data_IF_713471793008
#
_entry.id   IF_713471793008
#
_cell.length_a   1.000
_cell.length_b   1.000
_cell.length_c   1.000
_cell.angle_alpha   90.00
_cell.angle_beta   90.00
_cell.angle_gamma   90.00
#
_symmetry.space_group_name_H-M   'P 1'
#
loop_
_entity.id
_entity.type
_entity.pdbx_description
1 polymer ?
#
# COMPACT_ATOMS: atom_id res chain seq x y z
N UNK A 1 13.56 23.06 -0.03
CA UNK A 1 14.34 22.83 -0.73
C UNK A 1 14.88 21.01 -0.68
N UNK A 2 14.43 20.03 -1.32
CA UNK A 2 15.09 18.45 -1.26
C UNK A 2 15.00 18.14 -0.19
N UNK A 3 13.88 17.15 -0.23
CA UNK A 3 13.61 16.17 0.66
C UNK A 3 13.94 14.82 0.83
N UNK A 4 14.42 14.58 -0.89
CA UNK A 4 14.47 13.24 -1.65
C UNK A 4 15.07 12.31 -1.31
N UNK A 5 15.26 11.79 0.32
CA UNK A 5 16.14 10.67 0.45
C UNK A 5 16.00 10.41 1.68
N UNK A 6 14.83 10.29 2.31
CA UNK A 6 14.68 10.14 3.73
C UNK A 6 14.31 8.58 3.73
N UNK A 7 14.94 7.63 4.23
CA UNK A 7 14.80 6.36 4.20
C UNK A 7 13.48 6.08 5.59
N UNK A 8 12.95 7.03 6.49
CA UNK A 8 12.07 7.13 6.87
C UNK A 8 10.60 7.46 6.63
N UNK A 9 10.66 8.17 4.99
CA UNK A 9 9.26 8.25 4.51
C UNK A 9 8.83 7.18 3.96
N UNK A 10 9.66 6.31 3.34
CA UNK A 10 9.01 4.89 2.66
C UNK A 10 8.50 3.99 3.75
N UNK A 11 9.67 4.24 4.98
CA UNK A 11 8.88 3.48 6.25
C UNK A 11 7.47 3.55 6.93
N UNK A 12 7.28 4.94 7.49
CA UNK A 12 6.42 5.72 7.85
C UNK A 12 5.07 5.45 6.96
N UNK A 13 4.98 5.09 5.21
CA UNK A 13 4.20 5.58 4.50
C UNK A 13 3.79 4.03 4.58
N UNK A 14 4.80 2.85 4.34
CA UNK A 14 4.53 1.51 4.80
C UNK A 14 3.35 1.27 5.91
N UNK A 15 3.86 2.03 7.08
CA UNK A 15 3.47 2.06 8.37
C UNK A 15 1.87 2.21 8.41
N UNK A 16 1.69 3.53 7.48
CA UNK A 16 0.14 4.01 7.11
C UNK A 16 -0.67 3.46 6.09
N UNK A 17 0.05 2.87 5.57
CA UNK A 17 -0.56 1.51 4.28
C UNK A 17 -0.80 0.53 5.01
N UNK A 18 -0.12 0.00 6.66
CA UNK A 18 -0.44 -1.36 7.46
C UNK A 18 -1.63 -0.67 7.93
N UNK A 19 -1.81 0.31 8.45
CA UNK A 19 -2.79 1.06 9.68
C UNK A 19 -4.35 1.22 8.28
N UNK A 20 -4.12 1.43 7.51
CA UNK A 20 -5.28 1.25 6.61
C UNK A 20 -6.11 -0.09 6.07
N UNK A 21 -4.63 -0.99 5.86
CA UNK A 21 -5.37 -2.55 5.63
C UNK A 21 -5.58 -3.26 7.00
N UNK A 22 -5.56 -2.71 7.99
CA UNK A 22 -5.81 -3.38 9.24
C UNK A 22 -7.17 -3.15 9.47
N UNK A 23 -7.40 -1.46 9.52
CA UNK A 23 -9.03 -0.99 9.56
C UNK A 23 -9.94 -1.35 8.71
N UNK A 24 -9.18 -1.51 7.29
CA UNK A 24 -10.49 -2.37 6.21
C UNK A 24 -10.61 -3.70 6.98
N UNK A 25 -9.89 -4.16 7.18
CA UNK A 25 -9.97 -5.67 7.38
C UNK A 25 -10.76 -5.95 8.55
N UNK A 26 -11.13 -5.04 9.34
CA UNK A 26 -12.20 -5.02 10.21
C UNK A 26 -13.49 -5.38 10.09
N UNK A 27 -14.49 -6.66 10.81
CA UNK A 27 -15.49 -6.79 10.37
C UNK A 27 -16.37 -5.99 10.62
N UNK A 28 -17.41 -5.21 10.18
CA UNK A 28 -18.28 -3.73 10.38
C UNK A 28 -17.32 -2.94 10.26
N UNK A 29 -16.13 -2.44 10.09
CA UNK A 29 -15.52 -1.51 9.54
C UNK A 29 -15.85 -0.46 8.58
N UNK A 30 -15.63 1.07 9.02
CA UNK A 30 -16.46 2.26 8.12
C UNK A 30 -15.74 2.10 6.67
N UNK A 31 -14.79 1.51 6.78
CA UNK A 31 -13.69 1.59 5.07
C UNK A 31 -13.55 0.60 4.82
N UNK A 32 -14.23 0.31 3.79
CA UNK A 32 -14.70 -0.85 2.17
C UNK A 32 -13.50 -0.90 1.71
N UNK A 33 -13.04 -2.21 0.97
CA UNK A 33 -11.85 -2.60 0.50
C UNK A 33 -11.33 -1.61 0.08
N UNK A 34 -12.39 -1.05 -1.34
CA UNK A 34 -12.13 0.01 -2.74
C UNK A 34 -11.17 1.11 -1.86
N UNK A 35 -12.13 1.63 -0.93
CA UNK A 35 -11.51 3.19 -0.66
C UNK A 35 -10.39 2.72 0.60
N UNK A 36 -9.51 1.56 0.69
CA UNK A 36 -8.47 1.45 1.29
C UNK A 36 -7.72 0.93 0.20
N UNK A 37 -7.78 -0.08 -1.20
CA UNK A 37 -6.96 0.40 -2.25
C UNK A 37 -6.85 1.79 -3.22
N UNK A 38 -7.43 2.48 -2.87
CA UNK A 38 -8.02 3.88 -3.24
C UNK A 38 -6.28 4.59 -2.62
N UNK A 39 -6.61 4.45 -1.00
CA UNK A 39 -5.45 5.04 -0.08
C UNK A 39 -4.50 4.55 -0.60
N UNK A 40 -4.38 3.52 -0.17
CA UNK A 40 -3.16 2.57 -0.84
C UNK A 40 -2.01 2.84 -1.84
N UNK A 41 -3.09 2.71 -3.11
CA UNK A 41 -2.75 3.60 -4.14
C UNK A 41 -1.63 4.55 -3.91
N UNK A 42 -2.60 5.37 -3.53
CA UNK A 42 -1.73 6.95 -3.62
C UNK A 42 -0.79 7.28 -3.19
N UNK A 43 -0.59 6.62 -1.17
CA UNK A 43 0.26 6.61 -0.85
C UNK A 43 1.68 5.33 -1.11
N UNK A 44 1.69 4.63 -2.06
CA UNK A 44 2.33 3.78 -2.82
C UNK A 44 3.21 4.49 -4.18
N UNK A 45 1.93 5.31 -4.45
CA UNK A 45 2.40 6.30 -5.85
C UNK A 45 3.42 7.81 -5.15
N UNK A 46 3.04 8.22 -4.56
CA UNK A 46 3.71 9.48 -3.62
C UNK A 46 5.33 8.63 -2.93
N UNK A 47 5.02 8.20 -3.08
CA UNK A 47 6.49 7.32 -2.23
C UNK A 47 7.13 7.18 -3.44
N UNK A 48 7.04 6.65 -4.08
CA UNK A 48 7.90 5.98 -5.47
C UNK A 48 8.38 7.66 -6.05
N UNK A 49 7.53 8.27 -6.06
CA UNK A 49 7.78 10.51 -6.81
C UNK A 49 8.93 10.77 -5.61
N UNK A 50 8.31 10.97 -4.27
CA UNK A 50 9.08 11.70 -2.98
C UNK A 50 10.42 10.68 -2.19
N UNK A 51 10.59 9.01 -2.98
CA UNK A 51 11.74 8.70 -2.20
C UNK A 51 12.24 7.92 -3.31
N UNK A 52 12.42 7.95 -4.31
CA UNK A 52 12.69 6.88 -5.50
C UNK A 52 13.90 6.45 -5.49
N UNK A 53 15.12 6.49 -4.23
CA UNK A 53 16.53 5.74 -3.45
C UNK A 53 15.98 5.53 -2.02
N UNK A 54 14.54 5.44 -1.68
CA UNK A 54 14.27 3.96 -0.71
C UNK A 54 14.96 2.93 -0.49
N UNK A 55 15.29 2.22 0.60
CA UNK A 55 16.08 0.83 0.66
C UNK A 55 15.80 -0.06 -0.33
N UNK A 56 16.02 -0.86 -0.86
CA UNK A 56 15.88 -2.49 -1.33
C UNK A 56 14.87 -2.95 -0.93
N UNK A 57 14.64 -2.80 0.02
CA UNK A 57 13.39 -3.95 0.97
C UNK A 57 11.80 -2.77 1.17
N UNK A 58 12.14 -1.87 1.25
CA UNK A 58 10.98 -0.87 1.81
C UNK A 58 10.27 -0.51 0.19
N UNK A 59 11.32 -0.09 -0.98
CA UNK A 59 11.15 0.46 -2.18
C UNK A 59 10.65 -1.08 -2.81
N UNK A 60 11.06 -2.18 -2.79
CA UNK A 60 10.20 -3.41 -3.42
C UNK A 60 8.83 -3.79 -2.78
N UNK A 61 8.07 -3.23 -1.90
CA UNK A 61 6.77 -3.78 -1.31
C UNK A 61 6.48 -2.50 -2.02
N UNK A 62 6.87 -1.35 -1.72
CA UNK A 62 5.79 0.38 -2.48
C UNK A 62 5.83 -0.13 -3.64
N UNK A 63 6.97 -0.29 -5.35
CA UNK A 63 6.62 -1.05 -5.79
C UNK A 63 6.41 -2.51 -6.61
N UNK A 64 5.85 -3.29 -5.32
CA UNK A 64 4.77 -4.29 -5.73
C UNK A 64 3.69 -3.77 -5.62
N UNK A 65 2.95 -2.75 -4.64
CA UNK A 65 1.69 -2.54 -4.58
C UNK A 65 1.29 -1.44 -5.57
N UNK A 66 2.56 -0.96 -5.76
CA UNK A 66 1.79 0.14 -6.87
C UNK A 66 1.41 -0.60 -8.18
N UNK A 67 2.25 -1.67 -8.60
CA UNK A 67 2.17 -2.68 -9.72
C UNK A 67 0.87 -3.21 -9.56
N UNK A 68 0.40 -3.10 -8.53
CA UNK A 68 -1.11 -3.87 -8.53
C UNK A 68 -2.09 -3.02 -8.80
N UNK A 69 -1.86 -1.99 -8.18
CA UNK A 69 -3.12 -0.95 -7.77
C UNK A 69 -2.87 0.31 -9.31
N UNK A 70 -1.70 -0.03 -10.18
CA UNK A 70 -1.74 0.78 -11.47
C UNK A 70 -2.35 0.87 -12.29
N UNK A 71 -3.54 2.12 -12.41
CA UNK A 71 -4.43 2.02 -13.76
C UNK A 71 -6.23 1.01 -13.36
N UNK A 72 -5.78 0.82 -12.20
CA UNK A 72 -7.24 0.00 -11.78
C UNK A 72 -7.97 1.48 -11.06
N UNK A 73 -9.40 0.98 -12.19
CA UNK A 73 -10.32 1.81 -11.58
C UNK A 73 -11.03 1.48 -10.31
N UNK A 74 -10.67 1.72 -9.35
CA UNK A 74 -11.71 1.61 -8.00
C UNK A 74 -12.61 1.78 -7.95
N UNK A 75 -13.52 2.83 -8.13
CA UNK A 75 -14.89 2.92 -8.77
C UNK A 75 -15.83 2.07 -9.28
N UNK A 76 -15.09 1.43 -10.16
CA UNK A 76 -15.68 0.60 -11.00
C UNK A 76 -15.53 -1.14 -10.95
N UNK A 77 -14.49 -1.52 -9.90
CA UNK A 77 -14.19 -2.56 -9.42
C UNK A 77 -15.25 -3.05 -8.33
N UNK A 78 -15.68 -4.40 -9.04
CA UNK A 78 -17.12 -5.25 -8.02
C UNK A 78 -16.59 -5.44 -6.91
N UNK A 79 -17.13 -5.58 -5.80
CA UNK A 79 -16.94 -5.79 -4.69
C UNK A 79 -16.44 -6.84 -4.24
N UNK A 80 -16.32 -8.51 -5.13
CA UNK A 80 -15.75 -9.43 -4.69
C UNK A 80 -14.03 -8.99 -5.56
N UNK A 81 -14.48 -8.13 -6.37
CA UNK A 81 -12.99 -8.18 -7.29
C UNK A 81 -12.08 -7.11 -6.50
N UNK A 82 -12.05 -6.16 -5.61
CA UNK A 82 -11.96 -5.42 -4.50
C UNK A 82 -11.62 -5.89 -3.23
N UNK A 83 -12.25 -6.99 -2.29
CA UNK A 83 -11.74 -7.79 -2.02
C UNK A 83 -10.60 -8.89 -1.96
N UNK A 84 -10.89 -9.31 -3.55
CA UNK A 84 -9.74 -10.52 -3.89
C UNK A 84 -8.50 -9.47 -4.22
N UNK A 85 -8.21 -8.41 -4.28
CA UNK A 85 -7.49 -7.60 -4.84
C UNK A 85 -6.95 -7.12 -3.48
N UNK A 86 -7.47 -6.20 -2.47
CA UNK A 86 -7.49 -6.21 -0.75
C UNK A 86 -6.68 -7.78 -0.81
N UNK A 87 -7.16 -8.47 -0.70
CA UNK A 87 -6.30 -9.97 0.34
C UNK A 87 -5.09 -9.99 -1.01
N UNK A 88 -4.17 -10.04 -1.77
CA UNK A 88 -3.35 -9.79 -2.30
C UNK A 88 -2.59 -8.80 -1.95
N UNK A 89 -3.20 -7.32 -1.88
CA UNK A 89 -2.19 -6.09 -1.08
C UNK A 89 -1.71 -6.80 -0.02
N UNK A 90 -3.05 -7.31 1.30
CA UNK A 90 -2.31 -8.08 2.42
C UNK A 90 -1.52 -8.81 2.52
N UNK A 91 -1.15 -9.74 1.51
CA UNK A 91 -0.25 -11.30 1.53
C UNK A 91 1.28 -10.03 1.20
N UNK A 92 1.11 -8.77 0.82
CA UNK A 92 2.30 -8.58 0.26
C UNK A 92 2.84 -7.74 1.53
N UNK A 93 2.11 -7.08 2.06
CA UNK A 93 2.59 -6.36 3.51
C UNK A 93 2.70 -7.22 4.51
N UNK A 94 2.26 -8.31 4.88
CA UNK A 94 2.43 -9.67 5.29
C UNK A 94 4.05 -10.73 5.30
N UNK A 95 3.90 -10.61 3.73
CA UNK A 95 5.22 -11.47 3.28
C UNK A 95 6.54 -10.61 3.87
N UNK A 96 6.47 -9.06 4.13
CA UNK A 96 7.44 -8.09 4.55
C UNK A 96 7.95 -8.29 6.41
N UNK A 97 6.66 -8.51 6.66
CA UNK A 97 6.89 -8.47 8.25
C UNK A 97 7.62 -10.11 8.53
N UNK A 98 7.80 -10.79 7.46
CA UNK A 98 8.12 -11.95 8.05
C UNK A 98 9.81 -12.11 7.49
N UNK A 99 10.05 -11.41 6.51
CA UNK A 99 10.92 -11.32 5.52
C UNK A 99 11.93 -10.05 6.65
N UNK A 100 11.41 -10.05 7.68
CA UNK A 100 11.90 -8.82 8.59
C UNK A 100 12.93 -9.32 10.15
N UNK A 101 12.17 -10.33 10.28
CA UNK A 101 12.25 -11.11 11.42
C UNK A 101 13.85 -12.39 11.93
#
# INVERSE_FOLDING_TARGET
MTRFRDPQTCRRALREIGEIAAVAGLEGGQMTDQEALQSIAAIAEWVLDEAPGARADCGDVVRRLERMTAGVDFEALGDREAQALFGEVLGVLEGETSAGA
#
